data_IF_412790773534
#
_entry.id   IF_412790773534
#
_cell.length_a   1.000
_cell.length_b   1.000
_cell.length_c   1.000
_cell.angle_alpha   90.00
_cell.angle_beta   90.00
_cell.angle_gamma   90.00
#
_symmetry.space_group_name_H-M   'P 1'
#
loop_
_entity.id
_entity.type
_entity.pdbx_description
1 polymer ?
#
# COMPACT_ATOMS: atom_id res chain seq x y z
N UNK A 1 -3.06 2.04 -12.50
CA UNK A 1 -3.08 2.40 -13.61
C UNK A 1 -2.93 1.65 -14.70
N UNK A 2 -4.25 1.01 -15.45
CA UNK A 2 -3.91 0.47 -16.76
C UNK A 2 -3.81 1.52 -18.15
N UNK A 3 -2.81 1.32 -18.50
CA UNK A 3 -2.75 1.76 -19.99
C UNK A 3 -3.02 1.11 -21.25
N UNK A 4 -4.27 1.75 -22.01
CA UNK A 4 -4.51 0.47 -23.17
C UNK A 4 -4.41 1.27 -24.11
N UNK A 5 -3.53 1.84 -24.45
CA UNK A 5 -3.07 3.04 -26.01
C UNK A 5 -3.37 4.14 -26.05
N UNK A 6 -2.66 5.28 -27.07
CA UNK A 6 -3.04 6.37 -26.95
C UNK A 6 -4.60 7.27 -27.02
N UNK A 7 -5.11 6.99 -27.01
CA UNK A 7 -6.72 7.11 -26.85
C UNK A 7 -8.15 6.82 -25.37
N UNK A 8 -7.25 5.92 -24.82
CA UNK A 8 -8.20 5.40 -23.78
C UNK A 8 -7.04 5.35 -22.56
N UNK A 9 -7.71 6.03 -21.57
CA UNK A 9 -7.08 5.82 -19.74
C UNK A 9 -8.20 5.67 -18.58
N UNK A 10 -7.40 5.02 -17.90
CA UNK A 10 -7.99 4.28 -16.56
C UNK A 10 -7.58 5.21 -15.29
N UNK A 11 -8.07 5.71 -14.50
CA UNK A 11 -7.90 5.71 -12.98
C UNK A 11 -8.93 5.28 -12.18
N UNK A 12 -8.08 4.79 -11.53
CA UNK A 12 -8.44 4.11 -9.85
C UNK A 12 -7.85 4.82 -9.33
N UNK A 13 -7.82 5.77 -8.31
CA UNK A 13 -6.95 6.24 -7.11
C UNK A 13 -7.63 6.69 -5.91
N UNK A 14 -7.72 5.97 -5.00
CA UNK A 14 -8.20 5.41 -3.22
C UNK A 14 -8.08 7.18 -2.61
N UNK A 15 -7.46 8.21 -3.37
CA UNK A 15 -7.77 9.57 -2.86
C UNK A 15 -8.48 10.22 -4.14
N UNK A 16 -9.82 10.46 -3.78
CA UNK A 16 -10.91 11.08 -4.68
C UNK A 16 -10.58 12.47 -5.15
N UNK A 17 -9.32 13.08 -4.31
CA UNK A 17 -8.96 14.58 -5.10
C UNK A 17 -7.92 14.15 -6.22
N UNK A 18 -6.53 13.32 -6.02
CA UNK A 18 -5.82 13.42 -7.03
C UNK A 18 -6.66 12.39 -7.75
N UNK A 19 -7.92 11.39 -8.04
CA UNK A 19 -8.48 10.94 -9.31
C UNK A 19 -8.97 12.07 -10.31
N UNK A 20 -9.76 12.85 -9.44
CA UNK A 20 -10.24 13.81 -9.99
C UNK A 20 -9.59 14.56 -10.88
N UNK A 21 -8.22 15.24 -10.21
CA UNK A 21 -7.26 15.94 -10.84
C UNK A 21 -6.86 15.00 -12.42
N UNK A 22 -6.74 14.22 -12.36
CA UNK A 22 -6.13 12.64 -13.33
C UNK A 22 -7.24 13.02 -14.34
N UNK A 23 -8.52 12.49 -13.80
CA UNK A 23 -9.38 12.87 -14.93
C UNK A 23 -9.66 13.65 -16.06
N UNK A 24 -9.71 15.13 -15.09
CA UNK A 24 -9.53 16.58 -15.66
C UNK A 24 -8.79 16.33 -16.92
N UNK A 25 -7.02 16.10 -16.32
CA UNK A 25 -5.69 16.01 -17.05
C UNK A 25 -6.31 15.29 -18.40
N UNK A 26 -7.01 13.71 -18.35
CA UNK A 26 -6.40 12.86 -19.34
C UNK A 26 -8.06 13.76 -20.14
N UNK A 27 -8.80 13.85 -20.08
CA UNK A 27 -9.59 14.80 -20.51
C UNK A 27 -9.39 15.59 -21.70
N UNK A 28 -8.76 16.98 -21.06
CA UNK A 28 -7.83 18.05 -21.39
C UNK A 28 -6.70 17.52 -22.23
N UNK A 29 -6.27 16.47 -22.15
CA UNK A 29 -5.42 15.35 -23.65
C UNK A 29 -5.60 15.26 -24.43
N UNK A 30 -7.44 14.87 -24.45
CA UNK A 30 -8.24 14.21 -25.64
C UNK A 30 -8.77 12.73 -25.18
N UNK A 31 -8.15 12.05 -24.14
CA UNK A 31 -8.44 10.68 -23.89
C UNK A 31 -10.18 10.86 -23.65
N UNK A 32 -10.86 9.92 -24.45
CA UNK A 32 -12.08 9.58 -24.07
C UNK A 32 -12.46 8.77 -22.87
N UNK A 33 -13.63 9.26 -22.27
CA UNK A 33 -14.08 8.01 -20.75
C UNK A 33 -15.04 6.87 -21.52
N UNK A 34 -14.60 5.68 -21.04
CA UNK A 34 -15.66 4.54 -21.36
C UNK A 34 -16.49 4.55 -20.46
N UNK A 35 -16.13 5.02 -18.86
CA UNK A 35 -16.79 4.72 -17.74
C UNK A 35 -16.86 6.27 -16.95
N UNK A 36 -17.25 6.43 -15.62
CA UNK A 36 -17.52 7.23 -15.00
C UNK A 36 -16.47 6.58 -13.79
N UNK A 37 -15.87 7.45 -13.48
CA UNK A 37 -14.62 7.71 -12.39
C UNK A 37 -15.37 6.65 -11.19
N UNK A 38 -14.65 5.63 -10.60
CA UNK A 38 -14.69 4.84 -9.27
C UNK A 38 -14.21 5.63 -8.33
N UNK A 39 -14.86 6.25 -7.48
CA UNK A 39 -14.90 6.80 -6.16
C UNK A 39 -15.20 6.00 -4.75
N UNK A 40 -13.66 5.17 -4.58
CA UNK A 40 -13.67 4.98 -3.57
C UNK A 40 -13.85 5.78 -2.14
N UNK A 41 -14.31 4.64 -0.97
CA UNK A 41 -14.54 5.63 0.21
C UNK A 41 -14.06 4.66 1.66
N UNK A 42 -13.08 5.13 1.72
CA UNK A 42 -12.11 4.56 3.30
C UNK A 42 -12.99 4.46 4.31
N UNK A 43 -14.34 5.09 4.39
CA UNK A 43 -15.13 5.42 5.48
C UNK A 43 -16.02 4.60 5.96
N UNK A 44 -16.70 4.33 4.32
CA UNK A 44 -17.48 2.97 4.16
C UNK A 44 -17.11 1.99 4.74
N UNK A 45 -18.23 0.69 4.74
CA UNK A 45 -18.20 -0.82 5.23
C UNK A 45 -16.83 -1.49 4.71
N UNK A 46 -17.62 -1.46 2.80
CA UNK A 46 -16.44 -2.22 1.88
C UNK A 46 -15.32 -0.93 2.16
N UNK A 47 -15.00 0.14 2.60
CA UNK A 47 -13.92 1.20 2.50
C UNK A 47 -13.23 1.20 0.69
N UNK A 48 -12.13 0.88 0.54
CA UNK A 48 -12.16 1.33 -0.37
C UNK A 48 -12.52 0.54 -1.68
N UNK A 49 -13.19 -0.77 -1.39
CA UNK A 49 -13.60 -1.44 -2.49
C UNK A 49 -15.36 -0.72 -2.78
N UNK A 50 -15.64 0.21 -2.23
CA UNK A 50 -16.70 1.22 -2.49
C UNK A 50 -17.08 1.63 -3.85
N UNK A 51 -17.57 1.09 -4.60
CA UNK A 51 -17.59 1.39 -6.13
C UNK A 51 -16.93 0.28 -7.03
N UNK A 52 -15.68 0.06 -6.27
CA UNK A 52 -14.40 -0.42 -7.06
C UNK A 52 -15.38 -2.02 -7.89
N UNK A 53 -16.35 -3.20 -7.13
CA UNK A 53 -17.09 -4.14 -7.97
C UNK A 53 -17.62 -3.43 -9.25
N UNK A 54 -18.44 -2.16 -8.95
CA UNK A 54 -19.09 -1.85 -10.10
C UNK A 54 -17.95 -1.13 -11.49
N UNK A 55 -17.66 -0.32 -10.71
CA UNK A 55 -16.65 0.13 -11.63
C UNK A 55 -15.71 -0.83 -12.26
N UNK A 56 -15.64 -2.53 -11.74
CA UNK A 56 -14.47 -3.29 -12.77
C UNK A 56 -15.44 -3.90 -13.18
N UNK A 57 -16.65 -4.40 -13.22
CA UNK A 57 -17.56 -4.77 -14.43
C UNK A 57 -17.65 -3.80 -15.85
N UNK A 58 -17.64 -2.47 -15.33
CA UNK A 58 -17.91 -1.79 -16.48
C UNK A 58 -16.76 -1.75 -17.62
N UNK A 59 -15.30 -2.08 -16.68
CA UNK A 59 -14.06 -2.17 -17.29
C UNK A 59 -14.29 -2.94 -18.12
N UNK A 60 -14.80 -4.57 -17.52
CA UNK A 60 -14.53 -5.67 -18.30
C UNK A 60 -15.64 -6.09 -19.53
N UNK A 61 -16.74 -5.17 -19.13
CA UNK A 61 -17.80 -5.19 -20.40
C UNK A 61 -16.84 -4.29 -21.95
N UNK A 62 -16.30 -3.14 -21.49
CA UNK A 62 -16.14 -2.53 -22.31
C UNK A 62 -14.56 -3.22 -23.36
N UNK A 63 -14.21 -3.76 -22.22
CA UNK A 63 -12.88 -5.09 -22.77
C UNK A 63 -13.61 -5.93 -23.51
N UNK A 64 -14.49 -6.18 -23.44
CA UNK A 64 -15.21 -7.42 -24.01
C UNK A 64 -14.99 -8.50 -23.43
N UNK A 65 -14.75 -8.40 -22.15
CA UNK A 65 -13.48 -9.58 -21.45
C UNK A 65 -14.22 -10.36 -20.28
N UNK A 66 -15.57 -9.44 -20.23
CA UNK A 66 -16.64 -10.06 -19.24
C UNK A 66 -17.56 -11.46 -19.58
N UNK A 67 -17.15 -12.40 -20.67
CA UNK A 67 -17.41 -13.61 -21.00
C UNK A 67 -16.57 -14.92 -21.28
N UNK A 68 -15.19 -13.88 -20.84
CA UNK A 68 -13.98 -15.15 -20.76
C UNK A 68 -14.08 -16.13 -19.37
N UNK A 69 -13.57 -16.90 -19.68
CA UNK A 69 -13.75 -18.57 -18.97
C UNK A 69 -12.02 -18.48 -18.90
N UNK A 70 -11.83 -17.58 -17.69
CA UNK A 70 -10.48 -17.51 -16.73
C UNK A 70 -10.14 -18.69 -16.63
N UNK A 71 -8.49 -19.05 -17.10
CA UNK A 71 -7.80 -20.73 -16.46
C UNK A 71 -6.82 -19.52 -15.32
N UNK A 72 -6.56 -20.16 -14.35
CA UNK A 72 -5.66 -19.84 -13.37
C UNK A 72 -4.53 -19.76 -14.21
N UNK A 73 -4.00 -18.35 -13.98
CA UNK A 73 -2.43 -17.51 -14.24
C UNK A 73 -1.29 -18.46 -13.86
N UNK A 74 -0.62 -18.44 -14.49
CA UNK A 74 0.66 -19.25 -14.70
C UNK A 74 1.17 -18.53 -12.99
N UNK A 75 2.17 -18.70 -12.56
CA UNK A 75 3.07 -17.98 -11.88
C UNK A 75 3.60 -17.43 -12.07
N UNK A 76 4.06 -16.24 -11.53
CA UNK A 76 5.13 -14.85 -12.20
C UNK A 76 6.18 -15.65 -11.14
N UNK A 77 6.45 -16.36 -10.41
CA UNK A 77 7.71 -16.35 -9.62
C UNK A 77 7.95 -17.97 -9.58
N UNK A 78 9.33 -18.04 -10.07
CA UNK A 78 9.81 -19.20 -10.10
C UNK A 78 10.86 -19.75 -7.79
N UNK A 79 10.49 -20.53 -7.91
CA UNK A 79 11.11 -20.70 -6.92
C UNK A 79 12.45 -21.69 -6.82
N UNK A 80 13.73 -20.67 -6.17
CA UNK A 80 15.64 -21.21 -6.02
C UNK A 80 14.86 -21.87 -4.80
N UNK A 81 15.57 -23.05 -4.44
CA UNK A 81 15.91 -23.31 -3.15
C UNK A 81 17.72 -23.46 -2.88
N UNK A 82 18.23 -22.49 -2.43
CA UNK A 82 19.62 -22.09 -2.39
C UNK A 82 19.98 -22.64 -0.90
N UNK A 83 20.73 -23.17 -1.07
CA UNK A 83 21.26 -23.58 0.47
C UNK A 83 21.98 -22.58 1.07
N UNK A 84 21.33 -23.08 2.43
CA UNK A 84 21.91 -21.71 3.62
C UNK A 84 23.33 -21.51 3.99
N UNK A 85 23.57 -20.63 3.27
CA UNK A 85 25.25 -20.18 2.83
C UNK A 85 25.20 -19.46 3.99
N UNK A 86 24.58 -17.85 3.66
CA UNK A 86 24.56 -16.74 4.66
C UNK A 86 22.96 -16.42 4.48
N UNK A 87 22.29 -16.07 5.77
CA UNK A 87 21.15 -15.65 5.51
C UNK A 87 21.43 -13.76 6.07
N UNK A 88 20.77 -13.47 4.95
CA UNK A 88 20.94 -11.64 5.36
C UNK A 88 20.33 -11.46 6.06
N UNK A 89 21.21 -11.12 7.52
CA UNK A 89 20.65 -10.61 8.45
C UNK A 89 20.37 -8.88 8.60
N UNK A 90 20.10 -8.23 7.42
CA UNK A 90 19.85 -6.72 7.69
C UNK A 90 19.55 -6.33 6.27
N UNK A 91 17.94 -7.30 5.78
CA UNK A 91 17.56 -7.09 4.58
C UNK A 91 16.72 -5.63 4.77
N UNK A 92 17.08 -4.40 4.47
CA UNK A 92 16.83 -2.87 4.27
C UNK A 92 16.42 -2.09 2.87
N UNK A 93 15.40 -1.34 3.15
CA UNK A 93 14.94 -0.47 2.16
C UNK A 93 16.25 0.56 2.15
N UNK A 94 17.05 0.38 0.91
CA UNK A 94 18.28 1.54 0.76
C UNK A 94 17.81 3.03 1.55
N UNK A 95 17.05 3.30 1.51
CA UNK A 95 16.38 4.46 1.90
C UNK A 95 16.41 4.71 3.05
N UNK A 96 16.14 3.50 4.09
CA UNK A 96 16.07 3.55 5.63
C UNK A 96 17.02 3.57 6.53
N UNK A 97 17.05 4.14 7.58
CA UNK A 97 18.37 4.26 8.48
C UNK A 97 17.66 3.52 9.76
N UNK A 98 18.82 2.95 10.27
CA UNK A 98 18.86 2.50 11.40
C UNK A 98 19.07 3.16 12.54
N UNK A 99 18.13 3.68 13.49
CA UNK A 99 18.37 4.73 15.07
C UNK A 99 18.16 3.76 15.94
N UNK A 100 18.38 4.28 16.74
CA UNK A 100 18.63 3.47 18.08
C UNK A 100 17.15 4.01 19.17
N UNK A 101 15.95 3.08 19.42
CA UNK A 101 15.60 3.36 20.41
C UNK A 101 16.19 3.79 21.94
N UNK A 102 16.04 5.35 22.17
CA UNK A 102 16.60 5.78 22.71
C UNK A 102 15.94 5.51 24.57
N UNK A 103 14.85 5.97 24.43
CA UNK A 103 13.54 6.06 25.67
C UNK A 103 12.31 5.67 25.06
N UNK A 104 11.27 4.48 25.85
CA UNK A 104 9.96 4.25 25.78
C UNK A 104 9.49 4.60 27.44
N UNK A 105 8.46 5.30 27.42
CA UNK A 105 7.50 5.77 28.13
C UNK A 105 6.13 5.41 28.30
N UNK A 106 5.53 4.37 28.93
CA UNK A 106 4.18 4.52 29.30
C UNK A 106 3.58 5.56 30.22
N UNK A 107 2.16 6.36 28.71
CA UNK A 107 1.71 7.30 29.53
C UNK A 107 0.51 7.56 30.00
N UNK A 108 0.16 6.13 30.15
CA UNK A 108 -0.95 5.95 30.93
C UNK A 108 -0.53 5.39 31.87
N UNK A 109 -1.81 5.22 33.15
CA UNK A 109 -1.95 4.51 34.09
C UNK A 109 -2.19 2.83 33.55
N UNK A 110 -2.38 2.23 34.48
CA UNK A 110 -2.11 0.40 34.69
C UNK A 110 -3.02 -0.02 34.68
N UNK A 111 -4.21 0.82 35.01
CA UNK A 111 -5.81 0.94 35.04
C UNK A 111 -6.72 1.21 33.82
N UNK A 112 -5.90 2.08 32.69
CA UNK A 112 -6.23 2.38 31.27
C UNK A 112 -6.65 1.94 30.84
N UNK A 113 -7.95 1.70 29.41
CA UNK A 113 -8.37 0.90 28.40
C UNK A 113 -7.40 0.82 27.42
N UNK A 114 -6.53 1.49 27.27
CA UNK A 114 -5.61 2.29 26.33
C UNK A 114 -3.76 2.36 26.77
N UNK A 115 -3.11 1.12 26.35
CA UNK A 115 -1.85 1.44 26.01
C UNK A 115 -1.04 2.47 24.94
N UNK A 116 -0.76 3.43 26.27
CA UNK A 116 -0.10 4.53 25.00
C UNK A 116 0.96 5.02 25.58
N UNK A 117 2.06 5.33 24.73
CA UNK A 117 3.71 5.31 24.61
C UNK A 117 4.07 6.34 24.40
N UNK A 118 4.82 7.04 24.78
CA UNK A 118 6.13 7.88 24.21
C UNK A 118 7.52 7.30 24.26
N UNK A 119 7.87 7.81 22.56
CA UNK A 119 9.09 7.00 22.44
C UNK A 119 10.09 8.18 21.81
N UNK A 120 11.37 7.78 22.40
CA UNK A 120 12.55 8.36 21.79
C UNK A 120 13.46 7.89 21.11
N UNK A 121 13.61 8.40 20.07
CA UNK A 121 15.12 7.82 19.13
C UNK A 121 15.85 8.65 18.96
N UNK A 122 17.40 8.02 19.14
CA UNK A 122 18.75 8.38 19.05
C UNK A 122 19.03 8.46 17.20
N UNK A 123 18.75 10.04 16.76
CA UNK A 123 19.00 10.02 14.83
C UNK A 123 20.71 10.34 14.83
N UNK A 124 21.49 10.71 15.71
CA UNK A 124 22.84 11.17 15.61
C UNK A 124 23.82 10.55 14.72
N UNK A 125 23.67 9.61 14.87
CA UNK A 125 24.44 8.73 13.54
C UNK A 125 23.74 8.59 12.50
N UNK A 126 22.45 8.88 12.58
CA UNK A 126 21.71 8.85 11.26
C UNK A 126 21.96 10.06 10.03
N UNK A 127 22.06 10.35 8.93
CA UNK A 127 22.08 11.04 8.08
C UNK A 127 20.51 11.88 8.13
N UNK A 128 19.70 11.40 9.15
CA UNK A 128 17.97 12.17 9.23
C UNK A 128 17.96 13.20 9.74
N UNK A 129 17.29 14.36 8.93
CA UNK A 129 17.22 15.58 9.22
C UNK A 129 15.75 15.86 9.46
N UNK A 130 15.06 16.42 10.46
CA UNK A 130 13.59 16.88 10.17
C UNK A 130 12.89 17.90 10.78
N UNK A 131 11.78 18.47 10.35
CA UNK A 131 11.25 20.00 10.92
C UNK A 131 9.95 19.25 11.82
N UNK A 132 9.57 20.09 12.60
CA UNK A 132 8.20 19.52 13.13
C UNK A 132 6.75 19.47 12.11
N UNK A 133 6.02 18.26 12.23
CA UNK A 133 5.15 18.18 11.52
C UNK A 133 5.69 17.39 10.63
N UNK A 134 7.18 16.77 10.09
CA UNK A 134 7.45 15.67 9.39
C UNK A 134 6.68 14.78 10.41
N UNK A 135 6.65 13.38 9.34
CA UNK A 135 5.96 12.02 9.58
C UNK A 135 7.49 11.07 9.87
N UNK A 136 7.90 10.27 10.63
CA UNK A 136 8.82 9.13 11.00
C UNK A 136 7.97 7.84 10.43
N UNK A 137 8.61 6.94 9.46
CA UNK A 137 8.18 5.89 8.94
C UNK A 137 8.95 4.86 9.72
N UNK A 138 8.16 3.84 10.62
CA UNK A 138 9.36 3.12 10.70
C UNK A 138 8.38 1.44 10.36
N UNK A 139 9.35 0.37 10.03
CA UNK A 139 9.53 -1.11 9.64
C UNK A 139 9.82 -2.12 10.59
N UNK A 140 8.15 -2.22 10.95
CA UNK A 140 8.30 -3.23 12.46
C UNK A 140 8.42 -4.62 11.70
N UNK A 141 8.81 -5.49 12.49
CA UNK A 141 8.52 -7.03 12.51
C UNK A 141 7.56 -7.24 12.48
N UNK A 142 7.05 -8.78 12.14
CA UNK A 142 5.86 -9.81 12.66
C UNK A 142 6.07 -9.99 13.97
N UNK A 143 5.21 -10.50 14.89
CA UNK A 143 5.01 -11.43 15.97
C UNK A 143 5.40 -12.71 15.69
N UNK A 144 6.87 -13.21 16.58
CA UNK A 144 7.23 -14.41 15.92
C UNK A 144 6.52 -15.51 16.27
N UNK A 145 5.67 -15.74 17.06
CA UNK A 145 4.87 -16.36 17.64
C UNK A 145 3.68 -16.70 16.38
N UNK A 146 3.09 -15.73 16.09
CA UNK A 146 1.82 -15.50 14.80
C UNK A 146 2.73 -16.15 13.74
N UNK A 147 4.07 -15.51 13.10
CA UNK A 147 4.69 -16.20 11.95
C UNK A 147 4.92 -17.35 12.02
N UNK A 148 5.19 -18.19 13.44
CA UNK A 148 5.31 -19.64 13.47
C UNK A 148 4.05 -20.00 13.72
N UNK A 149 2.99 -19.73 13.82
CA UNK A 149 1.65 -20.25 13.83
C UNK A 149 1.11 -20.28 12.27
N UNK A 150 1.73 -19.89 11.39
CA UNK A 150 1.30 -19.94 10.24
C UNK A 150 1.41 -20.54 9.49
N UNK A 151 2.95 -20.76 9.50
CA UNK A 151 3.73 -22.20 9.16
C UNK A 151 2.69 -23.27 9.43
N UNK A 152 2.60 -23.81 10.65
CA UNK A 152 2.10 -24.97 11.17
C UNK A 152 0.73 -25.21 10.91
#
# INVERSE_FOLDING_TARGET
IVYLGLDIYLSLLVSTEAAKKYDIAMNNAGAKKFADTGLGNDHDEDGFMTKYMIWEELVWKYLNVDNVTLKPKESKYTISIVPNTSIPTNIRRPTSSNIKLYKKIVTTPENYDRYMMHLEFDIKESNMTYVAGNALAIYPYNDTNDTINFIN
#
